data_IF_833289805196
#
_entry.id   IF_833289805196
#
_cell.length_a   1.000
_cell.length_b   1.000
_cell.length_c   1.000
_cell.angle_alpha   90.00
_cell.angle_beta   90.00
_cell.angle_gamma   90.00
#
_symmetry.space_group_name_H-M   'P 1'
#
loop_
_entity.id
_entity.type
_entity.pdbx_description
1 polymer ?
#
# COMPACT_ATOMS: atom_id res chain seq x y z
N UNK A 1 -22.20 -12.10 -0.63
CA UNK A 1 -22.09 -13.24 0.31
C UNK A 1 -23.23 -14.15 -1.07
N UNK A 2 -22.39 -14.96 -1.94
CA UNK A 2 -23.43 -15.55 -3.01
C UNK A 2 -22.81 -17.21 -2.51
N UNK A 3 -24.51 -18.04 -2.10
CA UNK A 3 -24.12 -19.71 -1.69
C UNK A 3 -24.02 -19.92 -3.31
N UNK A 4 -23.39 -21.44 -3.35
CA UNK A 4 -22.73 -22.00 -3.84
C UNK A 4 -23.92 -23.18 -4.12
N UNK A 5 -24.37 -23.36 -5.57
CA UNK A 5 -25.50 -24.48 -6.44
C UNK A 5 -25.07 -25.82 -6.36
N UNK A 6 -24.84 -26.42 -4.83
CA UNK A 6 -24.61 -27.85 -5.28
C UNK A 6 -24.96 -28.71 -3.96
N UNK A 7 -25.82 -27.92 -3.24
CA UNK A 7 -26.30 -28.41 -1.71
C UNK A 7 -27.41 -29.57 -1.78
N UNK A 8 -28.19 -30.07 -3.17
CA UNK A 8 -28.88 -30.62 -2.86
C UNK A 8 -28.57 -32.38 -2.96
N UNK A 9 -27.70 -32.61 -3.01
CA UNK A 9 -26.92 -34.27 -3.54
C UNK A 9 -26.81 -34.88 -2.49
N UNK A 10 -26.83 -34.22 -0.40
CA UNK A 10 -25.89 -34.94 0.33
C UNK A 10 -26.81 -34.72 1.61
N UNK A 11 -27.89 -35.16 1.76
CA UNK A 11 -29.08 -35.23 2.70
C UNK A 11 -29.97 -36.51 2.48
N UNK A 12 -29.47 -37.49 3.78
CA UNK A 12 -29.94 -38.18 4.78
C UNK A 12 -29.29 -39.04 6.02
N UNK A 13 -29.69 -38.75 6.93
CA UNK A 13 -31.10 -39.45 7.64
C UNK A 13 -30.22 -39.56 9.17
N UNK A 14 -31.13 -39.13 9.91
CA UNK A 14 -30.71 -39.74 11.65
C UNK A 14 -31.83 -39.05 12.46
N UNK A 15 -32.77 -40.07 13.03
CA UNK A 15 -34.33 -39.52 13.77
C UNK A 15 -33.67 -39.17 15.25
N UNK A 16 -33.94 -38.00 14.78
CA UNK A 16 -34.43 -37.36 16.83
C UNK A 16 -35.89 -37.57 16.85
N UNK A 17 -36.09 -37.98 17.95
CA UNK A 17 -37.28 -38.31 18.18
C UNK A 17 -38.51 -37.53 17.97
N UNK A 18 -39.40 -37.47 17.77
CA UNK A 18 -40.77 -36.56 17.25
C UNK A 18 -40.47 -35.37 17.99
N UNK A 19 -41.04 -35.70 19.48
CA UNK A 19 -41.31 -34.75 20.58
C UNK A 19 -40.25 -33.92 20.87
N UNK A 20 -39.11 -34.01 20.23
CA UNK A 20 -37.67 -32.88 20.35
C UNK A 20 -37.23 -32.10 19.26
N UNK A 21 -37.92 -32.71 18.11
CA UNK A 21 -38.13 -31.62 17.10
C UNK A 21 -39.06 -30.99 16.93
N UNK A 22 -39.96 -31.11 17.88
CA UNK A 22 -41.14 -30.10 17.54
C UNK A 22 -40.43 -29.06 18.20
N UNK A 23 -39.89 -29.16 19.60
CA UNK A 23 -39.65 -27.79 20.53
C UNK A 23 -38.64 -26.78 19.50
N UNK A 24 -37.39 -27.44 18.93
CA UNK A 24 -36.18 -27.07 18.34
C UNK A 24 -37.20 -26.45 17.05
N UNK A 25 -38.32 -26.60 16.61
CA UNK A 25 -39.05 -26.15 15.05
C UNK A 25 -39.82 -24.83 15.84
N UNK A 26 -40.67 -25.05 17.27
CA UNK A 26 -41.17 -24.02 17.56
C UNK A 26 -39.98 -23.08 17.98
N UNK A 27 -38.95 -23.01 18.57
CA UNK A 27 -38.00 -22.34 18.88
C UNK A 27 -37.12 -21.27 17.75
N UNK A 28 -37.71 -21.96 16.47
CA UNK A 28 -36.79 -21.70 15.19
C UNK A 28 -38.13 -20.45 14.47
N UNK A 29 -39.11 -20.75 13.97
CA UNK A 29 -40.05 -20.27 13.89
C UNK A 29 -39.94 -18.97 15.16
N UNK A 30 -40.48 -18.91 15.94
CA UNK A 30 -40.49 -18.14 16.85
C UNK A 30 -38.70 -17.31 16.25
N UNK A 31 -37.69 -17.49 16.58
CA UNK A 31 -36.44 -16.41 16.42
C UNK A 31 -36.92 -15.39 14.97
N UNK A 32 -37.34 -16.48 13.77
CA UNK A 32 -37.68 -16.05 12.28
C UNK A 32 -38.29 -14.68 12.31
N UNK A 33 -39.83 -15.00 13.12
CA UNK A 33 -40.86 -13.86 13.50
C UNK A 33 -40.36 -13.08 14.19
N UNK A 34 -39.64 -13.24 15.30
CA UNK A 34 -39.04 -12.16 15.81
C UNK A 34 -38.51 -11.16 15.09
N UNK A 35 -37.37 -12.01 14.43
CA UNK A 35 -36.87 -11.29 13.60
C UNK A 35 -37.12 -10.21 12.65
N UNK A 36 -38.21 -10.65 11.58
CA UNK A 36 -39.25 -10.25 11.04
C UNK A 36 -39.62 -8.61 11.35
N UNK A 37 -40.01 -9.33 12.73
CA UNK A 37 -40.68 -8.29 13.54
C UNK A 37 -39.60 -7.19 14.17
N UNK A 38 -38.85 -7.22 14.54
CA UNK A 38 -37.30 -6.72 14.81
C UNK A 38 -37.22 -5.62 13.69
N UNK A 39 -36.69 -6.41 12.48
CA UNK A 39 -36.16 -5.65 11.26
C UNK A 39 -37.16 -4.34 10.78
N UNK A 40 -38.79 -4.82 10.81
CA UNK A 40 -40.05 -4.02 11.08
C UNK A 40 -40.05 -2.93 11.58
N UNK A 41 -39.45 -2.97 12.94
CA UNK A 41 -39.46 -1.84 13.93
C UNK A 41 -38.49 -1.06 13.77
N UNK A 42 -37.36 -1.38 13.78
CA UNK A 42 -35.88 -0.77 13.63
C UNK A 42 -36.33 0.01 12.13
N UNK A 43 -36.43 -0.47 10.92
CA UNK A 43 -37.08 0.20 9.97
C UNK A 43 -35.60 -0.29 9.31
N UNK A 44 -35.75 -0.09 7.81
CA UNK A 44 -34.74 -0.68 6.99
C UNK A 44 -34.93 0.60 5.09
N UNK A 45 -33.55 0.59 5.37
CA UNK A 45 -33.71 1.43 3.70
C UNK A 45 -34.03 0.67 2.46
N UNK A 46 -34.99 1.32 1.99
CA UNK A 46 -35.61 0.88 0.19
C UNK A 46 -34.80 0.66 -0.36
N UNK A 47 -33.83 0.90 -0.59
CA UNK A 47 -32.25 0.75 -1.72
C UNK A 47 -31.51 0.37 -1.74
N UNK A 48 -31.09 -0.10 -0.02
CA UNK A 48 -29.83 -0.61 0.42
C UNK A 48 -29.75 -1.57 1.20
N UNK A 49 -31.49 -1.90 1.37
CA UNK A 49 -31.79 -3.01 2.31
C UNK A 49 -31.09 -2.94 3.68
N UNK A 50 -30.22 -1.95 4.16
CA UNK A 50 -29.57 -1.65 5.63
C UNK A 50 -30.80 -1.51 6.38
N UNK A 51 -30.28 -1.79 7.95
CA UNK A 51 -31.32 -1.04 8.72
C UNK A 51 -31.13 0.16 8.89
N UNK A 52 -32.03 1.53 9.19
CA UNK A 52 -32.31 3.01 9.13
C UNK A 52 -31.16 3.81 10.85
N UNK A 53 -30.81 2.67 11.14
CA UNK A 53 -30.39 3.11 12.40
C UNK A 53 -29.44 2.11 13.20
N UNK A 54 -28.29 1.45 12.46
CA UNK A 54 -27.46 0.04 12.32
C UNK A 54 -26.89 0.09 14.40
N UNK A 55 -26.46 1.45 14.16
CA UNK A 55 -25.26 1.66 15.53
C UNK A 55 -26.51 1.88 16.77
N UNK A 56 -27.80 2.11 16.64
CA UNK A 56 -28.92 2.80 18.12
C UNK A 56 -28.99 1.00 18.36
N UNK A 57 -28.55 1.20 19.91
CA UNK A 57 -29.43 0.15 21.49
C UNK A 57 -30.34 0.59 21.67
N UNK A 58 -31.58 2.03 21.44
CA UNK A 58 -32.45 2.14 21.91
C UNK A 58 -33.36 1.49 21.07
N UNK A 59 -33.61 1.25 20.20
CA UNK A 59 -34.48 -0.23 19.78
C UNK A 59 -34.32 -1.40 20.25
N UNK A 60 -32.85 -1.92 20.28
CA UNK A 60 -33.12 -2.78 20.92
C UNK A 60 -33.57 -3.20 22.32
N UNK A 61 -33.46 -2.31 22.70
CA UNK A 61 -33.20 -2.49 24.40
C UNK A 61 -35.14 -2.03 24.80
N UNK A 62 -35.37 -1.26 23.69
CA UNK A 62 -37.02 -1.14 23.87
C UNK A 62 -37.54 -2.43 23.16
N UNK A 63 -36.91 -3.29 22.36
CA UNK A 63 -37.55 -4.37 21.50
C UNK A 63 -37.56 -5.90 22.53
N UNK A 64 -36.20 -6.12 22.75
CA UNK A 64 -35.67 -6.94 24.10
C UNK A 64 -36.48 -7.04 25.02
N UNK A 65 -36.31 -6.00 25.92
CA UNK A 65 -36.36 -5.98 26.84
C UNK A 65 -37.72 -5.11 27.60
N UNK A 66 -38.40 -4.18 26.91
CA UNK A 66 -39.37 -3.42 27.34
C UNK A 66 -40.51 -3.66 26.43
N UNK A 67 -40.77 -4.66 25.29
CA UNK A 67 -41.47 -5.51 24.95
C UNK A 67 -41.65 -6.75 25.26
N UNK A 68 -40.16 -7.35 25.20
CA UNK A 68 -40.31 -8.39 26.39
C UNK A 68 -40.19 -9.78 25.38
N UNK A 69 -40.09 -9.29 23.76
CA UNK A 69 -39.66 -10.35 23.18
C UNK A 69 -38.26 -11.64 23.58
N UNK A 70 -37.31 -10.89 23.92
CA UNK A 70 -36.58 -11.29 24.47
C UNK A 70 -36.66 -12.13 25.63
N UNK A 71 -37.74 -12.44 26.42
CA UNK A 71 -38.55 -13.50 27.47
C UNK A 71 -39.01 -14.43 26.48
N UNK A 72 -39.60 -13.82 25.37
CA UNK A 72 -40.06 -15.64 24.12
C UNK A 72 -39.15 -16.34 23.81
N UNK A 73 -37.86 -15.37 23.26
CA UNK A 73 -36.80 -16.66 22.41
C UNK A 73 -36.14 -17.28 23.78
N UNK A 74 -35.80 -16.63 24.99
CA UNK A 74 -35.30 -17.06 26.20
C UNK A 74 -35.71 -18.36 26.73
N UNK A 75 -37.49 -18.43 26.81
CA UNK A 75 -38.39 -19.79 27.19
C UNK A 75 -38.29 -20.23 26.60
N UNK A 76 -38.07 -20.14 25.05
CA UNK A 76 -38.42 -21.13 23.87
C UNK A 76 -36.83 -22.11 24.05
N UNK A 77 -35.48 -21.33 24.21
CA UNK A 77 -34.31 -21.83 24.37
C UNK A 77 -34.24 -22.55 25.47
N UNK A 78 -34.99 -22.11 26.90
CA UNK A 78 -34.97 -22.64 28.12
C UNK A 78 -35.68 -24.32 28.05
N UNK A 79 -36.92 -24.45 27.47
CA UNK A 79 -37.23 -25.51 26.91
C UNK A 79 -36.50 -26.57 26.51
N UNK A 80 -35.72 -26.30 25.67
CA UNK A 80 -34.87 -27.06 25.10
C UNK A 80 -33.80 -27.69 25.96
N UNK A 81 -32.84 -26.45 26.43
CA UNK A 81 -32.04 -27.04 27.83
C UNK A 81 -32.96 -27.88 28.68
N UNK A 82 -33.72 -27.50 29.09
CA UNK A 82 -34.58 -28.40 30.30
C UNK A 82 -35.07 -30.26 29.75
N UNK A 83 -35.56 -29.72 28.17
CA UNK A 83 -35.93 -31.48 27.74
C UNK A 83 -34.54 -31.79 27.49
N UNK A 84 -33.02 -31.37 27.53
CA UNK A 84 -31.49 -31.90 26.87
C UNK A 84 -31.12 -32.31 28.50
N UNK A 85 -31.11 -31.11 29.31
CA UNK A 85 -30.30 -31.49 30.29
C UNK A 85 -30.67 -32.71 31.18
N UNK A 86 -32.09 -33.28 30.96
CA UNK A 86 -32.29 -34.17 31.28
C UNK A 86 -32.19 -35.91 30.81
N UNK A 87 -30.96 -35.93 29.76
CA UNK A 87 -30.57 -36.71 28.87
C UNK A 87 -29.50 -37.03 29.46
N UNK A 88 -28.89 -38.28 29.94
CA UNK A 88 -27.85 -38.85 29.95
C UNK A 88 -26.25 -38.25 29.74
N UNK A 89 -25.33 -38.41 30.14
CA UNK A 89 -24.38 -36.92 29.93
C UNK A 89 -23.55 -37.67 28.56
N UNK A 90 -23.57 -39.27 28.09
CA UNK A 90 -22.87 -39.56 27.08
C UNK A 90 -23.70 -39.27 25.50
N UNK A 91 -24.91 -38.80 25.61
CA UNK A 91 -25.99 -38.46 24.73
C UNK A 91 -25.60 -37.47 23.92
N UNK A 92 -25.22 -37.72 22.89
CA UNK A 92 -25.15 -36.91 21.73
C UNK A 92 -25.43 -35.38 21.60
N UNK A 93 -27.10 -35.64 21.31
CA UNK A 93 -27.59 -34.37 21.33
C UNK A 93 -27.88 -33.37 22.75
N UNK A 94 -26.98 -34.24 24.01
CA UNK A 94 -26.85 -32.77 25.07
C UNK A 94 -25.17 -32.79 25.38
N UNK A 95 -24.36 -33.19 24.40
CA UNK A 95 -23.05 -32.86 24.22
C UNK A 95 -22.88 -31.72 23.55
N UNK A 96 -23.88 -32.10 21.98
CA UNK A 96 -23.92 -31.02 21.12
C UNK A 96 -24.88 -29.35 21.47
N UNK A 97 -25.85 -29.71 22.37
CA UNK A 97 -26.37 -28.49 22.97
C UNK A 97 -25.33 -27.85 23.68
N UNK A 98 -25.00 -28.39 25.10
CA UNK A 98 -23.90 -27.43 25.73
C UNK A 98 -22.70 -27.17 24.70
N UNK A 99 -21.86 -28.02 23.56
CA UNK A 99 -20.70 -27.20 22.52
C UNK A 99 -21.31 -25.52 21.84
N UNK A 100 -22.68 -25.67 21.88
CA UNK A 100 -23.49 -24.70 21.08
C UNK A 100 -23.84 -23.63 21.40
N UNK A 101 -24.21 -23.93 22.85
CA UNK A 101 -24.83 -22.83 23.47
C UNK A 101 -24.12 -22.74 24.62
N UNK A 102 -23.02 -23.14 24.91
CA UNK A 102 -22.18 -23.11 26.46
C UNK A 102 -21.79 -21.28 26.76
N UNK A 103 -22.02 -20.64 26.46
CA UNK A 103 -21.57 -19.47 26.19
C UNK A 103 -23.29 -18.92 27.03
N UNK A 104 -24.43 -19.03 26.18
CA UNK A 104 -25.11 -18.96 26.15
C UNK A 104 -25.54 -19.25 27.59
N UNK A 105 -25.65 -20.35 28.19
CA UNK A 105 -25.81 -22.00 29.26
C UNK A 105 -25.02 -20.92 30.39
N UNK A 106 -23.84 -20.70 30.66
CA UNK A 106 -23.14 -19.90 31.94
C UNK A 106 -23.80 -18.37 31.74
N UNK A 107 -24.52 -17.51 31.12
CA UNK A 107 -24.81 -16.41 31.21
C UNK A 107 -26.08 -16.33 31.39
N UNK A 108 -27.23 -17.51 31.85
CA UNK A 108 -28.03 -17.76 32.65
C UNK A 108 -29.32 -18.62 31.71
N UNK A 109 -29.16 -18.81 30.92
CA UNK A 109 -30.00 -19.99 29.84
C UNK A 109 -30.42 -21.16 30.48
N UNK A 110 -29.68 -21.60 31.19
CA UNK A 110 -30.17 -22.75 32.44
C UNK A 110 -31.34 -22.30 33.17
N UNK A 111 -31.39 -21.54 33.82
CA UNK A 111 -32.24 -20.94 34.50
C UNK A 111 -34.24 -20.28 33.71
N UNK A 112 -34.73 -20.93 34.47
CA UNK A 112 -36.34 -20.41 33.89
C UNK A 112 -36.36 -18.96 33.55
N UNK A 113 -35.82 -18.31 34.95
CA UNK A 113 -35.92 -16.51 34.84
C UNK A 113 -34.92 -16.33 33.47
N UNK A 114 -35.19 -15.62 32.79
CA UNK A 114 -34.15 -14.95 31.62
C UNK A 114 -33.32 -13.80 31.58
N UNK A 115 -34.12 -13.34 32.95
CA UNK A 115 -33.28 -11.43 32.83
C UNK A 115 -31.86 -11.08 33.11
N UNK A 116 -30.88 -12.67 33.19
CA UNK A 116 -29.57 -12.37 33.18
C UNK A 116 -29.79 -12.51 31.66
N UNK A 117 -29.85 -13.51 31.43
CA UNK A 117 -29.75 -13.87 29.29
C UNK A 117 -30.18 -12.71 28.86
N UNK A 118 -30.81 -12.55 28.94
CA UNK A 118 -31.80 -11.37 27.98
C UNK A 118 -30.78 -9.81 28.43
N UNK A 119 -30.28 -9.64 29.58
CA UNK A 119 -29.35 -8.47 29.88
C UNK A 119 -28.10 -8.99 28.71
N UNK A 120 -27.23 -9.93 28.79
CA UNK A 120 -26.02 -10.50 29.01
C UNK A 120 -26.50 -9.93 27.22
N UNK A 121 -27.05 -10.96 26.59
CA UNK A 121 -27.61 -10.98 25.17
C UNK A 121 -28.34 -9.94 24.28
N UNK A 122 -29.12 -8.88 25.20
CA UNK A 122 -29.65 -7.83 23.97
C UNK A 122 -29.35 -6.28 25.14
N UNK A 123 -28.59 -5.97 26.39
CA UNK A 123 -28.70 -4.76 26.64
C UNK A 123 -27.50 -4.06 26.08
N UNK A 124 -28.09 -2.93 25.39
CA UNK A 124 -27.27 -1.63 24.81
C UNK A 124 -26.52 -2.59 23.60
N UNK A 125 -27.31 -3.20 22.68
CA UNK A 125 -26.67 -3.67 21.94
C UNK A 125 -27.55 -3.21 20.53
N UNK A 126 -26.40 -2.25 19.83
CA UNK A 126 -26.57 -1.94 18.53
C UNK A 126 -27.56 -2.89 17.72
N UNK A 127 -28.75 -2.22 16.91
CA UNK A 127 -29.96 -2.95 16.18
C UNK A 127 -29.04 -4.04 15.39
N UNK A 128 -27.74 -3.73 14.35
CA UNK A 128 -27.19 -4.56 13.33
C UNK A 128 -26.87 -6.09 14.07
N UNK A 129 -26.42 -5.57 15.66
CA UNK A 129 -25.49 -6.70 16.52
C UNK A 129 -26.86 -7.40 16.64
N UNK A 130 -27.87 -6.65 17.51
CA UNK A 130 -28.86 -7.73 17.39
C UNK A 130 -29.40 -8.64 16.47
N UNK A 131 -29.26 -8.30 15.13
CA UNK A 131 -30.36 -9.07 14.03
C UNK A 131 -29.54 -10.00 14.23
N UNK A 132 -27.57 -9.99 14.11
CA UNK A 132 -26.87 -10.78 13.80
C UNK A 132 -26.95 -11.61 14.80
N UNK A 133 -27.40 -11.43 16.13
CA UNK A 133 -27.37 -12.42 17.42
C UNK A 133 -29.02 -13.39 17.12
N UNK A 134 -29.62 -12.78 16.15
CA UNK A 134 -31.30 -13.95 16.38
C UNK A 134 -31.00 -14.66 14.94
N UNK A 135 -29.91 -14.52 13.88
CA UNK A 135 -29.37 -15.00 12.84
C UNK A 135 -28.32 -16.84 13.59
N UNK A 136 -27.56 -16.05 14.21
CA UNK A 136 -26.67 -16.98 15.13
C UNK A 136 -27.51 -18.00 15.91
N UNK A 137 -28.61 -17.65 16.59
CA UNK A 137 -29.06 -18.47 17.36
C UNK A 137 -30.14 -19.04 16.45
N UNK A 138 -30.96 -19.19 15.52
CA UNK A 138 -31.42 -19.43 14.14
C UNK A 138 -30.39 -20.63 13.82
N UNK A 139 -29.60 -20.08 13.42
CA UNK A 139 -28.12 -21.03 13.03
C UNK A 139 -27.84 -22.45 13.73
N UNK A 140 -27.89 -21.85 15.63
CA UNK A 140 -27.31 -23.25 16.20
C UNK A 140 -28.46 -23.72 16.37
N UNK A 141 -29.90 -23.92 16.59
CA UNK A 141 -30.65 -24.62 16.47
C UNK A 141 -30.76 -25.38 15.32
N UNK A 142 -31.03 -25.02 13.67
CA UNK A 142 -30.91 -25.37 12.77
C UNK A 142 -29.37 -26.76 12.86
N UNK A 143 -28.21 -26.50 13.46
CA UNK A 143 -27.21 -27.17 13.71
C UNK A 143 -27.51 -28.32 14.62
N UNK A 144 -28.46 -27.90 15.43
CA UNK A 144 -29.05 -28.54 16.83
C UNK A 144 -30.10 -29.87 16.18
N UNK A 145 -31.18 -28.71 15.60
CA UNK A 145 -31.81 -30.11 14.63
C UNK A 145 -31.38 -31.05 13.63
N UNK A 146 -29.80 -30.69 13.49
CA UNK A 146 -28.86 -31.61 12.19
C UNK A 146 -29.65 -31.02 10.41
N UNK A 147 -30.18 -30.14 10.99
CA UNK A 147 -30.54 -29.36 9.16
C UNK A 147 -29.43 -28.97 8.62
N UNK A 148 -28.19 -28.92 9.34
CA UNK A 148 -26.74 -29.31 8.41
C UNK A 148 -26.11 -30.11 9.75
N UNK A 149 -26.03 -31.65 8.30
CA UNK A 149 -25.21 -32.96 9.16
C UNK A 149 -24.01 -32.26 8.26
N UNK A 150 -22.60 -32.50 9.17
CA UNK A 150 -21.21 -32.68 8.54
C UNK A 150 -21.19 -33.95 8.59
N UNK A 151 -21.35 -34.87 7.87
CA UNK A 151 -20.86 -36.61 7.92
C UNK A 151 -19.39 -36.04 7.98
N UNK A 152 -18.56 -37.03 9.20
CA UNK A 152 -17.67 -37.56 9.71
C UNK A 152 -17.53 -38.89 8.68
N UNK A 153 -17.51 -38.59 6.96
CA UNK A 153 -16.75 -39.59 5.99
C UNK A 153 -15.50 -39.04 6.70
N UNK A 154 -14.74 -40.11 6.70
CA UNK A 154 -13.21 -40.14 6.59
C UNK A 154 -12.82 -39.34 5.58
N UNK A 155 -12.43 -37.87 6.38
CA UNK A 155 -12.00 -37.02 5.48
C UNK A 155 -11.20 -37.52 3.82
N UNK A 156 -11.87 -37.56 2.53
CA UNK A 156 -10.94 -37.67 1.86
C UNK A 156 -9.98 -36.37 2.01
N UNK A 157 -8.74 -36.08 2.45
CA UNK A 157 -7.87 -34.91 2.56
C UNK A 157 -8.03 -33.80 1.38
N UNK A 158 -9.38 -33.43 1.39
CA UNK A 158 -9.56 -32.39 0.33
C UNK A 158 -9.23 -31.05 0.55
N UNK A 159 -8.53 -30.62 -0.89
CA UNK A 159 -7.58 -29.56 -1.02
C UNK A 159 -8.15 -28.25 -0.47
N UNK A 160 -8.91 -27.92 0.80
CA UNK A 160 -9.60 -27.11 1.03
C UNK A 160 -8.57 -25.61 1.35
N UNK A 161 -7.96 -25.05 0.67
CA UNK A 161 -6.95 -23.72 0.24
C UNK A 161 -8.10 -22.76 0.15
N UNK A 162 -7.97 -21.87 1.44
CA UNK A 162 -8.70 -20.15 1.51
C UNK A 162 -7.60 -19.33 0.90
N UNK A 163 -7.39 -18.58 -0.06
CA UNK A 163 -7.24 -17.47 -0.03
C UNK A 163 -7.10 -16.43 1.03
N UNK A 164 -6.72 -15.56 1.75
CA UNK A 164 -6.97 -14.74 2.89
C UNK A 164 -7.43 -13.73 2.99
N UNK A 165 -6.91 -12.63 1.74
CA UNK A 165 -7.11 -11.69 1.08
C UNK A 165 -6.98 -11.87 -0.66
N UNK A 166 -8.22 -11.25 -1.19
CA UNK A 166 -8.30 -10.52 -2.25
C UNK A 166 -6.88 -10.11 -2.69
N UNK A 167 -6.29 -10.61 -3.40
CA UNK A 167 -4.95 -10.22 -4.02
C UNK A 167 -5.60 -9.63 -6.03
N UNK A 168 -5.93 -8.91 -6.05
CA UNK A 168 -6.31 -8.05 -7.26
C UNK A 168 -5.16 -8.07 -8.20
N UNK A 169 -4.02 -7.77 -7.42
CA UNK A 169 -2.40 -7.77 -7.95
C UNK A 169 -1.13 -7.83 -6.71
N UNK A 170 -0.51 -8.95 -6.50
CA UNK A 170 0.56 -9.27 -5.56
C UNK A 170 1.67 -8.48 -6.30
N UNK A 171 2.38 -7.74 -5.26
CA UNK A 171 3.84 -7.18 -5.74
C UNK A 171 4.86 -7.92 -5.45
N UNK A 172 6.44 -8.02 -6.09
CA UNK A 172 7.30 -8.63 -5.42
C UNK A 172 6.90 -8.36 -3.92
N UNK A 173 7.94 -9.09 -3.10
CA UNK A 173 7.99 -8.89 -1.47
C UNK A 173 6.53 -8.95 -0.81
N UNK A 174 5.56 -8.64 -1.58
CA UNK A 174 4.19 -9.02 -0.84
C UNK A 174 3.98 -10.50 -0.37
N UNK A 175 3.39 -10.40 0.72
CA UNK A 175 3.29 -11.85 1.83
C UNK A 175 1.63 -12.44 0.86
N UNK A 176 1.78 -13.67 -0.07
CA UNK A 176 0.27 -13.95 -0.20
C UNK A 176 0.19 -15.52 1.28
N UNK A 177 -1.20 -15.33 1.19
CA UNK A 177 -1.66 -16.01 2.66
C UNK A 177 -2.45 -17.14 2.38
N UNK A 178 -1.93 -18.52 2.38
CA UNK A 178 -2.68 -19.81 1.82
C UNK A 178 -3.06 -19.98 3.31
N UNK A 179 -4.54 -20.33 3.65
CA UNK A 179 -4.88 -21.07 4.68
C UNK A 179 -5.16 -22.40 4.45
N UNK A 180 -5.12 -23.48 5.01
CA UNK A 180 -5.74 -24.69 4.95
C UNK A 180 -6.33 -25.33 5.49
N UNK A 181 -7.53 -25.89 5.12
CA UNK A 181 -8.38 -26.04 5.99
C UNK A 181 -9.15 -27.33 6.34
N UNK A 182 -8.34 -28.77 6.58
CA UNK A 182 -8.75 -29.63 6.69
C UNK A 182 -8.42 -30.95 7.21
N UNK A 183 -7.89 -32.18 7.16
CA UNK A 183 -7.22 -33.31 7.94
C UNK A 183 -6.43 -33.55 6.82
N UNK A 184 -5.04 -33.72 7.13
CA UNK A 184 -3.59 -33.88 6.33
C UNK A 184 -2.71 -32.33 6.14
N UNK A 185 -1.16 -33.47 5.56
CA UNK A 185 -0.47 -31.76 5.50
C UNK A 185 -0.54 -31.70 3.97
N UNK A 186 -0.67 -30.48 3.30
CA UNK A 186 -0.86 -30.27 2.03
C UNK A 186 0.49 -29.83 1.58
N UNK A 187 1.30 -30.23 0.20
CA UNK A 187 2.80 -29.97 -0.17
C UNK A 187 2.74 -29.38 -1.21
N UNK A 188 3.64 -28.32 -1.30
CA UNK A 188 3.71 -27.47 -2.19
C UNK A 188 4.33 -27.91 -3.34
N UNK A 189 3.91 -28.38 -4.38
CA UNK A 189 5.17 -28.63 -5.64
C UNK A 189 5.45 -27.66 -6.15
N UNK A 190 6.82 -27.22 -6.06
CA UNK A 190 8.00 -26.26 -6.88
C UNK A 190 8.39 -26.94 -7.77
N UNK A 191 7.95 -28.04 -9.01
CA UNK A 191 8.49 -27.92 -9.76
C UNK A 191 7.64 -26.51 -11.18
N UNK A 192 6.56 -26.35 -10.99
CA UNK A 192 6.22 -25.57 -11.19
C UNK A 192 6.60 -24.05 -11.30
N UNK A 193 7.91 -23.43 -9.89
CA UNK A 193 8.33 -22.74 -9.42
C UNK A 193 9.61 -22.56 -10.08
N UNK A 194 10.18 -23.54 -10.87
CA UNK A 194 11.78 -23.78 -11.32
C UNK A 194 11.62 -22.04 -12.34
N UNK A 195 13.02 -21.67 -11.76
CA UNK A 195 13.68 -20.49 -12.59
C UNK A 195 12.58 -19.36 -11.88
N UNK A 196 12.14 -19.00 -10.97
CA UNK A 196 11.65 -18.18 -10.42
C UNK A 196 12.11 -18.16 -8.95
N UNK A 197 12.15 -16.98 -8.61
CA UNK A 197 12.58 -16.57 -7.25
C UNK A 197 11.58 -16.21 -5.95
N UNK A 198 11.43 -17.21 -5.18
CA UNK A 198 10.59 -17.12 -3.98
C UNK A 198 11.00 -17.68 -2.84
N UNK A 199 10.39 -17.35 -1.65
CA UNK A 199 10.66 -17.95 -0.52
C UNK A 199 9.09 -18.10 -0.05
N UNK A 200 9.16 -18.72 1.04
CA UNK A 200 7.57 -19.71 1.34
C UNK A 200 8.12 -20.49 2.87
N UNK A 201 7.34 -20.34 3.90
CA UNK A 201 7.40 -20.96 4.83
C UNK A 201 6.05 -21.23 5.33
N UNK A 202 5.58 -22.70 6.22
CA UNK A 202 4.24 -23.22 6.88
C UNK A 202 4.54 -22.79 7.95
N UNK A 203 2.88 -21.98 8.74
CA UNK A 203 3.09 -21.51 9.89
C UNK A 203 1.83 -22.16 10.63
N UNK A 204 2.07 -23.37 11.04
CA UNK A 204 0.34 -24.14 11.39
C UNK A 204 -0.14 -24.36 10.11
N UNK A 205 -1.66 -24.28 10.07
CA UNK A 205 -2.24 -24.49 8.86
C UNK A 205 -2.12 -23.60 7.54
N UNK A 206 -1.34 -22.29 8.06
CA UNK A 206 -1.04 -21.59 6.83
C UNK A 206 0.34 -21.46 6.22
N UNK A 207 0.38 -21.30 4.74
CA UNK A 207 1.55 -21.02 4.36
C UNK A 207 1.71 -19.86 3.55
N UNK A 208 2.60 -19.18 4.10
CA UNK A 208 3.07 -17.98 3.56
C UNK A 208 4.25 -18.29 2.40
N UNK A 209 3.46 -17.36 1.60
CA UNK A 209 4.45 -17.26 -0.17
C UNK A 209 4.66 -15.84 -0.40
N UNK A 210 6.08 -15.35 -0.91
CA UNK A 210 6.82 -14.41 -1.06
C UNK A 210 7.52 -13.99 -2.32
N UNK A 211 7.27 -13.46 -3.30
CA UNK A 211 7.78 -13.92 -4.59
C UNK A 211 8.61 -12.80 -4.40
N UNK A 212 10.04 -12.97 -5.08
CA UNK A 212 11.31 -12.19 -4.77
C UNK A 212 11.59 -11.90 -6.47
N UNK A 213 10.37 -12.19 -7.32
CA UNK A 213 10.87 -11.37 -8.73
C UNK A 213 9.20 -11.45 -9.25
N UNK A 214 9.16 -10.11 -10.55
CA UNK A 214 7.96 -10.31 -11.08
C UNK A 214 7.69 -11.52 -12.54
N UNK A 215 6.47 -11.37 -12.49
CA UNK A 215 5.79 -12.40 -13.74
C UNK A 215 4.92 -13.50 -13.46
N UNK A 216 4.60 -14.59 -14.02
CA UNK A 216 3.51 -15.40 -13.76
C UNK A 216 4.21 -16.25 -12.41
N UNK A 217 3.31 -16.83 -11.32
CA UNK A 217 3.58 -17.21 -10.63
C UNK A 217 2.22 -18.97 -10.25
N UNK A 218 2.81 -20.22 -10.19
CA UNK A 218 1.52 -21.10 -10.84
C UNK A 218 2.23 -22.40 -9.36
N UNK A 219 1.44 -21.77 -8.40
CA UNK A 219 1.49 -22.71 -7.07
C UNK A 219 0.59 -23.82 -7.29
N UNK A 220 0.60 -24.78 -7.15
CA UNK A 220 0.61 -26.23 -7.28
C UNK A 220 0.90 -27.34 -5.69
N UNK A 221 -0.82 -27.13 -5.23
CA UNK A 221 -0.73 -27.72 -4.02
C UNK A 221 -1.48 -29.39 -4.09
N UNK A 222 -0.21 -30.20 -3.18
CA UNK A 222 -0.88 -31.84 -3.58
C UNK A 222 -1.46 -32.44 -2.05
N UNK A 223 -2.37 -33.23 -1.82
CA UNK A 223 -2.47 -33.89 -0.96
C UNK A 223 -3.51 -35.07 -1.79
N UNK A 224 -2.51 -36.31 -1.23
CA UNK A 224 -2.59 -37.42 -1.50
C UNK A 224 -3.02 -37.68 -3.39
N UNK A 225 -4.54 -38.04 -3.69
CA UNK A 225 -4.55 -37.86 -5.03
C UNK A 225 -5.23 -36.12 -5.84
N UNK A 226 -5.27 -35.59 -4.73
CA UNK A 226 -5.64 -34.49 -5.05
C UNK A 226 -4.66 -33.65 -5.34
N UNK A 227 -5.29 -32.29 -6.17
CA UNK A 227 -4.52 -31.14 -6.95
C UNK A 227 -5.43 -29.87 -6.86
N UNK A 228 -4.40 -28.85 -5.87
CA UNK A 228 -5.23 -27.85 -6.57
C UNK A 228 -4.37 -26.46 -6.96
N UNK A 229 -4.32 -25.82 -8.05
CA UNK A 229 -3.80 -24.83 -9.04
C UNK A 229 -3.82 -23.53 -8.46
N UNK A 230 -3.09 -22.84 -7.89
CA UNK A 230 -3.28 -21.12 -7.69
C UNK A 230 -2.06 -20.15 -8.99
N UNK A 231 -2.90 -19.42 -9.65
CA UNK A 231 -2.33 -18.70 -10.80
C UNK A 231 -2.08 -17.10 -9.93
N UNK A 232 -0.97 -16.46 -10.01
CA UNK A 232 -0.95 -15.45 -9.88
C UNK A 232 0.03 -14.64 -10.39
N UNK A 233 0.00 -13.05 -10.70
CA UNK A 233 0.28 -12.36 -11.65
C UNK A 233 1.17 -11.25 -10.74
N UNK A 234 2.14 -11.07 -10.74
CA UNK A 234 3.44 -10.75 -9.76
C UNK A 234 3.90 -9.46 -11.01
N UNK A 235 3.47 -8.60 -10.08
CA UNK A 235 3.74 -6.72 -10.65
C UNK A 235 5.04 -6.55 -9.72
N UNK A 236 5.86 -5.92 -10.58
CA UNK A 236 7.55 -5.56 -9.74
C UNK A 236 7.40 -4.51 -9.22
N UNK A 237 8.15 -4.83 -8.04
CA UNK A 237 8.15 -3.56 -6.93
C UNK A 237 8.41 -2.24 -7.36
N UNK A 238 7.65 -1.15 -6.57
CA UNK A 238 7.79 0.55 -7.28
C UNK A 238 8.61 1.05 -6.30
N UNK A 239 8.06 2.59 -6.32
CA UNK A 239 9.07 3.25 -5.44
C UNK A 239 7.33 3.36 -4.57
N UNK A 240 8.01 3.70 -3.25
CA UNK A 240 6.38 3.78 -1.80
C UNK A 240 5.57 4.97 -2.29
N UNK A 241 4.51 4.56 -2.95
CA UNK A 241 3.68 5.77 -2.92
C UNK A 241 3.47 6.41 -1.97
N UNK A 242 3.58 7.73 -1.20
CA UNK A 242 3.13 8.13 -0.11
C UNK A 242 3.97 8.52 0.82
N UNK A 243 4.73 9.07 1.50
CA UNK A 243 5.07 9.84 2.88
C UNK A 243 5.48 10.86 2.89
N UNK A 244 7.13 10.52 1.70
CA UNK A 244 8.01 10.99 1.87
C UNK A 244 8.14 12.50 1.14
N UNK A 245 8.54 13.38 1.77
CA UNK A 245 8.43 14.76 0.89
C UNK A 245 9.68 14.97 0.00
N UNK A 246 10.01 13.94 -1.11
CA UNK A 246 10.91 14.04 -2.02
C UNK A 246 10.68 14.77 -2.95
N UNK A 247 11.95 15.78 -3.00
CA UNK A 247 11.43 17.14 -4.19
C UNK A 247 10.94 16.65 -5.07
N UNK A 248 10.06 17.43 -5.66
CA UNK A 248 9.25 17.42 -6.67
C UNK A 248 9.98 17.68 -8.26
N UNK A 249 10.93 17.90 -7.90
CA UNK A 249 11.82 17.85 -9.42
C UNK A 249 13.04 17.75 -9.13
N UNK A 250 13.61 17.39 -10.12
CA UNK A 250 14.84 16.38 -10.42
C UNK A 250 15.46 17.04 -12.05
N UNK A 251 16.61 17.01 -11.84
CA UNK A 251 17.40 17.72 -12.79
C UNK A 251 18.65 16.93 -13.23
N UNK A 252 18.66 16.73 -14.63
CA UNK A 252 19.78 16.79 -15.53
C UNK A 252 21.06 17.03 -15.00
N UNK A 253 22.32 15.98 -14.90
CA UNK A 253 23.13 16.94 -13.86
C UNK A 253 23.74 16.57 -12.37
N UNK A 254 22.34 16.86 -11.58
CA UNK A 254 22.27 16.80 -10.24
C UNK A 254 22.28 15.49 -9.98
N UNK A 255 22.88 14.74 -8.39
CA UNK A 255 22.92 13.72 -7.99
C UNK A 255 21.53 13.48 -7.20
N UNK A 256 20.94 12.50 -7.67
CA UNK A 256 19.57 12.09 -7.01
C UNK A 256 19.73 10.72 -5.89
N UNK A 257 19.45 10.90 -4.95
CA UNK A 257 18.85 10.18 -4.04
C UNK A 257 17.62 9.73 -3.66
N UNK A 258 17.23 8.46 -3.78
CA UNK A 258 15.73 8.02 -3.83
C UNK A 258 15.88 6.85 -2.61
N UNK A 259 15.32 6.58 -1.36
CA UNK A 259 15.52 5.39 -1.03
C UNK A 259 14.42 4.45 -1.78
N UNK A 260 15.27 3.43 -0.85
CA UNK A 260 14.71 1.93 -1.87
C UNK A 260 13.90 1.66 -0.24
N UNK A 261 12.80 0.41 -0.79
CA UNK A 261 12.64 -0.73 0.30
C UNK A 261 13.77 -1.65 0.64
N UNK A 262 13.94 -1.68 1.63
CA UNK A 262 14.73 -3.00 2.34
C UNK A 262 15.03 -4.78 1.16
N UNK A 263 13.89 -4.90 0.70
CA UNK A 263 13.58 -6.00 -0.36
C UNK A 263 14.67 -5.74 -1.78
N UNK A 264 14.77 -4.26 -1.98
CA UNK A 264 15.18 -3.56 -3.02
C UNK A 264 16.81 -3.34 -2.92
N UNK A 265 17.45 -3.44 -1.86
CA UNK A 265 18.70 -3.19 -1.51
C UNK A 265 19.79 -4.12 -2.24
N UNK A 266 19.32 -5.02 -2.49
CA UNK A 266 20.53 -6.05 -3.78
C UNK A 266 20.37 -6.23 -4.91
N UNK A 267 19.52 -5.25 -5.53
CA UNK A 267 19.16 -5.49 -7.06
C UNK A 267 20.42 -4.46 -7.74
N UNK A 268 20.27 -5.33 -9.05
CA UNK A 268 21.18 -4.14 -9.66
C UNK A 268 20.40 -3.36 -10.69
N UNK A 269 20.49 -2.00 -10.91
CA UNK A 269 19.96 -1.17 -12.03
C UNK A 269 20.44 -0.60 -12.81
N UNK A 270 19.40 -0.50 -14.03
CA UNK A 270 19.83 -0.06 -15.14
C UNK A 270 19.01 1.15 -15.64
N UNK A 271 19.65 1.90 -15.72
CA UNK A 271 18.57 3.59 -15.78
C UNK A 271 18.52 3.59 -17.50
N UNK A 272 17.15 4.16 -17.83
CA UNK A 272 17.03 4.93 -19.93
C UNK A 272 17.88 6.30 -19.85
N UNK A 273 18.35 6.86 -18.57
CA UNK A 273 18.92 8.14 -18.57
C UNK A 273 19.90 8.70 -18.76
N UNK A 274 20.65 7.67 -19.08
CA UNK A 274 22.26 7.77 -19.48
C UNK A 274 22.59 6.47 -19.90
N UNK A 275 23.61 5.77 -21.24
CA UNK A 275 23.60 4.44 -21.37
C UNK A 275 24.52 4.44 -21.08
N UNK A 276 25.29 4.75 -19.85
CA UNK A 276 26.91 4.41 -19.09
C UNK A 276 26.71 4.65 -17.68
N UNK A 277 25.29 4.78 -16.98
CA UNK A 277 25.51 5.28 -16.35
C UNK A 277 25.13 4.87 -14.82
N UNK A 278 26.13 4.22 -13.88
CA UNK A 278 25.95 3.26 -12.69
C UNK A 278 25.13 3.66 -11.65
N UNK A 279 24.63 3.26 -11.37
CA UNK A 279 23.11 3.44 -10.00
C UNK A 279 24.32 2.48 -8.96
N UNK A 280 24.19 3.77 -8.25
CA UNK A 280 24.89 2.89 -7.13
C UNK A 280 23.71 2.40 -5.58
N UNK A 281 23.95 1.43 -4.72
CA UNK A 281 23.37 1.11 -4.18
C UNK A 281 23.81 1.99 -2.41
N UNK A 282 23.72 2.80 -1.77
CA UNK A 282 23.92 3.13 -0.40
C UNK A 282 23.19 2.72 0.48
N UNK A 283 23.23 2.63 1.84
CA UNK A 283 22.50 2.50 2.92
C UNK A 283 20.88 2.47 2.31
N UNK A 284 20.54 1.37 1.34
CA UNK A 284 19.03 1.54 1.36
C UNK A 284 18.68 2.78 0.25
N UNK A 285 19.52 3.23 -0.22
CA UNK A 285 19.23 4.24 -1.42
C UNK A 285 19.68 4.20 -2.35
N UNK A 286 18.89 4.56 -3.39
CA UNK A 286 19.80 4.75 -5.04
C UNK A 286 20.14 5.70 -4.99
N UNK A 287 21.39 5.86 -5.36
CA UNK A 287 22.11 7.14 -5.94
C UNK A 287 22.76 7.11 -7.32
N UNK A 288 22.22 8.36 -7.96
CA UNK A 288 22.84 7.89 -9.45
C UNK A 288 22.70 9.88 -9.80
N UNK A 289 23.14 10.02 -11.16
CA UNK A 289 23.12 11.27 -11.74
C UNK A 289 22.73 11.15 -12.88
N UNK A 290 20.98 11.33 -13.75
CA UNK A 290 20.68 11.25 -15.04
C UNK A 290 21.56 12.37 -15.42
N UNK A 291 21.64 12.54 -17.20
CA UNK A 291 22.16 13.30 -17.90
C UNK A 291 21.32 13.49 -18.77
N UNK A 292 19.96 12.68 -19.24
CA UNK A 292 19.15 13.04 -20.07
C UNK A 292 17.77 13.54 -19.58
N UNK A 293 17.47 14.34 -20.07
CA UNK A 293 15.78 14.84 -20.04
C UNK A 293 14.54 14.29 -20.31
N UNK A 294 13.60 14.41 -19.67
CA UNK A 294 12.48 13.57 -19.83
C UNK A 294 12.07 12.15 -18.97
N UNK A 295 11.03 11.44 -19.43
CA UNK A 295 11.07 10.31 -18.41
C UNK A 295 12.20 9.06 -18.05
N UNK A 296 12.70 9.12 -17.37
CA UNK A 296 13.45 8.24 -16.55
C UNK A 296 13.07 7.14 -16.08
N UNK A 297 13.48 5.98 -16.83
CA UNK A 297 12.54 4.27 -16.54
C UNK A 297 14.02 3.55 -15.70
N UNK A 298 13.77 2.96 -14.55
CA UNK A 298 14.55 2.33 -13.48
C UNK A 298 14.22 1.21 -13.61
N UNK A 299 14.69 -0.05 -13.75
CA UNK A 299 15.03 -1.51 -13.60
C UNK A 299 15.77 -2.36 -13.24
N UNK A 300 15.23 -3.08 -11.82
CA UNK A 300 15.94 -3.60 -11.06
C UNK A 300 16.30 -5.03 -10.87
N UNK A 301 17.04 -5.89 -11.28
CA UNK A 301 17.06 -6.89 -11.32
C UNK A 301 18.01 -7.93 -10.12
N UNK A 302 17.57 -8.84 -10.43
CA UNK A 302 18.72 -10.24 -8.92
C UNK A 302 19.46 -10.51 -9.22
N UNK A 303 19.40 -10.85 -10.66
CA UNK A 303 20.05 -11.88 -11.58
C UNK A 303 20.45 -11.94 -13.21
N UNK A 304 21.08 -11.67 -13.82
CA UNK A 304 21.25 -11.66 -14.90
C UNK A 304 20.15 -11.06 -15.99
N UNK A 305 19.87 -9.79 -15.95
CA UNK A 305 19.12 -8.99 -16.38
C UNK A 305 17.95 -9.57 -17.41
N UNK A 306 17.54 -10.91 -16.51
CA UNK A 306 16.16 -11.06 -17.65
C UNK A 306 15.00 -11.37 -16.52
N UNK A 307 15.03 -10.94 -15.41
CA UNK A 307 13.57 -11.07 -14.26
C UNK A 307 13.92 -9.71 -13.25
N UNK A 308 12.56 -8.79 -14.03
CA UNK A 308 12.52 -7.78 -13.50
C UNK A 308 11.77 -7.35 -12.32
N UNK A 309 12.56 -6.78 -11.22
CA UNK A 309 12.32 -7.05 -10.21
C UNK A 309 11.61 -6.14 -9.40
N UNK A 310 12.25 -4.66 -10.04
CA UNK A 310 11.97 -3.61 -9.52
C UNK A 310 11.94 -2.40 -11.15
N UNK A 311 10.86 -1.69 -11.33
CA UNK A 311 9.98 -1.47 -12.72
C UNK A 311 9.32 0.03 -11.71
N UNK A 312 10.00 1.18 -12.22
CA UNK A 312 9.55 2.39 -11.83
C UNK A 312 9.85 3.60 -12.82
N UNK A 313 9.30 5.01 -12.36
CA UNK A 313 10.07 5.85 -13.59
C UNK A 313 9.61 7.33 -13.05
N UNK A 314 10.84 8.18 -12.83
CA UNK A 314 10.83 9.69 -12.83
C UNK A 314 11.25 10.63 -13.87
N UNK A 315 10.42 11.98 -13.35
CA UNK A 315 10.85 13.10 -14.31
C UNK A 315 11.81 13.67 -14.43
N UNK A 316 12.85 14.05 -15.41
CA UNK A 316 13.85 14.55 -15.28
C UNK A 316 14.14 15.87 -15.71
N UNK A 317 13.68 16.86 -15.43
CA UNK A 317 13.72 18.63 -15.95
C UNK A 317 15.08 19.13 -16.03
N UNK A 318 15.31 19.56 -17.25
CA UNK A 318 16.45 20.84 -17.77
C UNK A 318 16.46 21.14 -16.65
N UNK A 319 18.13 21.54 -16.48
CA UNK A 319 19.15 22.36 -15.43
C UNK A 319 18.12 24.27 -15.27
N UNK A 320 17.81 24.05 -14.73
CA UNK A 320 17.25 26.20 -14.16
C UNK A 320 18.52 26.91 -14.67
N UNK A 321 17.77 28.10 -15.44
CA UNK A 321 18.98 28.90 -15.84
C UNK A 321 20.10 29.13 -14.89
N UNK A 322 21.42 29.25 -15.13
CA UNK A 322 21.92 29.52 -13.69
C UNK A 322 22.53 30.79 -13.93
N UNK A 323 22.60 31.47 -12.79
CA UNK A 323 22.77 32.68 -12.25
C UNK A 323 24.01 32.87 -12.45
N UNK A 324 24.45 34.14 -12.74
CA UNK A 324 26.07 34.67 -13.27
C UNK A 324 26.35 36.12 -12.19
N UNK A 325 27.06 36.00 -11.58
CA UNK A 325 27.91 36.91 -10.82
C UNK A 325 28.97 37.15 -11.04
N UNK A 326 29.87 38.16 -10.52
CA UNK A 326 31.12 38.71 -10.55
C UNK A 326 31.94 39.09 -9.67
N UNK A 327 32.99 38.25 -8.88
CA UNK A 327 33.55 38.39 -7.30
C UNK A 327 34.23 40.08 -7.67
N UNK A 328 34.18 40.55 -6.80
CA UNK A 328 34.69 41.96 -5.78
C UNK A 328 33.69 43.16 -7.19
N UNK A 329 32.40 42.65 -7.23
CA UNK A 329 31.29 44.03 -7.59
C UNK A 329 30.29 43.65 -6.65
N UNK A 330 29.60 44.92 -6.72
CA UNK A 330 28.51 45.57 -5.94
C UNK A 330 27.23 45.72 -7.06
N UNK A 331 26.12 44.80 -7.15
CA UNK A 331 25.23 45.87 -7.70
C UNK A 331 25.24 46.09 -9.12
N UNK A 332 26.22 45.51 -9.19
CA UNK A 332 26.47 46.01 -11.19
C UNK A 332 27.83 47.28 -11.21
N UNK A 333 28.05 47.10 -10.04
CA UNK A 333 29.29 48.38 -10.15
C UNK A 333 30.62 47.51 -9.66
N UNK A 334 31.54 48.10 -10.21
CA UNK A 334 33.18 47.97 -9.56
C UNK A 334 34.09 49.65 -10.15
N UNK A 335 34.61 49.76 -9.06
CA UNK A 335 35.05 50.96 -8.65
C UNK A 335 37.29 50.78 -9.46
N UNK A 336 37.35 51.73 -10.63
CA UNK A 336 38.45 51.74 -10.77
C UNK A 336 39.66 51.34 -9.96
N UNK A 337 39.88 51.36 -8.79
CA UNK A 337 40.56 51.25 -8.05
C UNK A 337 40.66 49.66 -7.37
N UNK A 338 39.50 49.42 -7.52
CA UNK A 338 39.46 47.78 -7.46
C UNK A 338 39.95 46.94 -8.45
N UNK A 339 39.18 47.23 -9.67
CA UNK A 339 39.78 46.85 -10.94
C UNK A 339 41.19 47.08 -11.36
N UNK A 340 41.43 47.73 -10.67
CA UNK A 340 43.62 47.74 -10.80
C UNK A 340 43.57 46.97 -10.31
N UNK A 341 43.69 46.54 -9.04
CA UNK A 341 44.13 45.66 -8.20
C UNK A 341 43.93 44.23 -8.41
N UNK A 342 42.73 44.18 -9.16
CA UNK A 342 42.09 42.39 -9.46
C UNK A 342 42.71 42.26 -10.85
N UNK A 343 43.08 43.44 -11.55
CA UNK A 343 43.42 43.41 -12.89
C UNK A 343 42.54 42.12 -13.75
N UNK A 344 41.49 41.25 -13.59
CA UNK A 344 40.80 40.66 -13.85
C UNK A 344 39.58 40.89 -13.80
N UNK A 345 38.37 40.40 -14.11
CA UNK A 345 37.58 39.69 -13.74
C UNK A 345 37.19 38.50 -13.51
N UNK A 346 36.76 38.15 -12.20
CA UNK A 346 36.37 36.22 -12.45
C UNK A 346 34.53 35.89 -12.20
N UNK A 347 34.66 35.55 -12.65
CA UNK A 347 32.92 35.51 -12.73
C UNK A 347 32.55 33.88 -12.66
N UNK A 348 31.44 33.89 -11.01
CA UNK A 348 31.09 32.91 -10.40
C UNK A 348 29.74 32.37 -11.17
N UNK A 349 29.40 31.09 -11.58
CA UNK A 349 28.70 30.69 -12.56
C UNK A 349 27.35 29.71 -11.04
N UNK A 350 26.38 29.89 -10.26
CA UNK A 350 25.83 28.87 -9.69
C UNK A 350 23.99 28.94 -9.92
N UNK A 351 23.70 27.64 -9.51
CA UNK A 351 22.00 27.54 -9.99
C UNK A 351 21.43 28.24 -8.70
N UNK A 352 20.21 28.57 -8.99
CA UNK A 352 19.47 29.34 -8.08
C UNK A 352 19.09 27.86 -6.88
N UNK A 353 19.50 28.50 -5.74
CA UNK A 353 18.60 27.76 -4.12
C UNK A 353 19.41 26.48 -4.30
N UNK A 354 20.41 26.01 -4.95
CA UNK A 354 21.03 24.64 -4.51
C UNK A 354 22.45 25.01 -3.54
N UNK A 355 22.53 23.87 -2.90
CA UNK A 355 23.95 23.86 -1.97
C UNK A 355 25.25 23.38 -3.26
N UNK A 356 25.56 23.59 -3.29
CA UNK A 356 27.25 23.99 -3.63
C UNK A 356 28.42 22.43 -4.61
N UNK A 357 27.10 21.75 -5.23
CA UNK A 357 28.06 20.59 -5.91
C UNK A 357 27.34 20.40 -6.86
N UNK A 358 27.40 21.39 -8.05
CA UNK A 358 26.79 21.46 -9.10
C UNK A 358 28.10 22.75 -9.71
N UNK A 359 29.47 21.89 -10.13
CA UNK A 359 30.44 22.88 -10.83
C UNK A 359 30.46 23.48 -12.60
N UNK A 360 30.30 24.69 -12.38
CA UNK A 360 30.24 25.40 -13.92
C UNK A 360 32.08 25.48 -14.00
N UNK A 361 32.62 25.15 -15.56
CA UNK A 361 33.17 26.05 -16.08
C UNK A 361 33.46 26.62 -17.12
N UNK A 362 33.94 28.22 -16.70
CA UNK A 362 33.79 28.92 -18.39
C UNK A 362 34.50 28.52 -19.49
N UNK A 363 34.12 28.43 -20.43
CA UNK A 363 34.60 28.28 -21.81
C UNK A 363 34.60 29.60 -22.07
N UNK A 364 34.54 30.55 -22.56
CA UNK A 364 34.32 31.98 -23.03
C UNK A 364 33.31 32.59 -22.78
N UNK A 365 34.25 34.04 -22.65
CA UNK A 365 33.49 35.20 -22.50
C UNK A 365 33.58 36.09 -23.74
N UNK A 366 32.14 36.75 -23.82
CA UNK A 366 31.80 37.40 -25.57
C UNK A 366 31.21 38.51 -24.80
N UNK A 367 32.17 39.51 -24.48
CA UNK A 367 32.07 41.23 -23.68
C UNK A 367 32.23 41.99 -25.32
N UNK A 368 31.35 43.38 -24.46
CA UNK A 368 31.80 44.71 -25.37
C UNK A 368 32.65 45.35 -24.03
N UNK A 369 33.34 46.33 -24.84
CA UNK A 369 34.45 46.98 -23.73
C UNK A 369 34.29 48.10 -24.02
N UNK A 370 33.27 49.05 -23.47
CA UNK A 370 33.26 50.41 -23.88
C UNK A 370 33.79 51.73 -22.84
N UNK A 371 33.85 52.26 -23.99
CA UNK A 371 34.87 53.40 -23.48
C UNK A 371 34.61 54.95 -23.38
N UNK A 372 34.93 55.77 -22.45
CA UNK A 372 34.47 57.50 -22.42
C UNK A 372 34.24 57.78 -23.55
N UNK A 373 35.16 57.53 -24.37
CA UNK A 373 34.97 58.72 -25.85
C UNK A 373 34.11 57.49 -27.10
N UNK A 374 32.88 56.85 -26.06
CA UNK A 374 32.06 56.04 -26.44
C UNK A 374 32.38 55.81 -28.18
N UNK A 375 33.53 54.51 -27.92
CA UNK A 375 34.04 53.43 -28.41
C UNK A 375 33.54 52.09 -27.92
N UNK A 376 33.80 51.13 -28.71
CA UNK A 376 33.99 50.20 -28.20
C UNK A 376 34.78 49.18 -28.47
N UNK A 377 35.49 47.82 -27.56
CA UNK A 377 36.49 46.62 -27.91
C UNK A 377 35.65 45.08 -27.92
N UNK A 378 35.34 44.10 -29.03
CA UNK A 378 34.95 43.23 -28.48
C UNK A 378 36.12 42.01 -27.90
N UNK A 379 35.62 41.55 -27.01
CA UNK A 379 36.53 40.56 -25.94
C UNK A 379 35.71 39.28 -25.86
N UNK A 380 36.75 38.12 -26.26
CA UNK A 380 36.41 36.89 -26.73
C UNK A 380 37.48 35.83 -25.98
N UNK A 381 37.48 35.85 -24.54
CA UNK A 381 38.42 34.45 -24.17
C UNK A 381 37.71 34.33 -23.01
N UNK A 382 38.45 33.15 -22.47
CA UNK A 382 37.89 32.35 -21.20
C UNK A 382 38.02 33.07 -19.73
N UNK A 383 39.05 34.39 -19.82
CA UNK A 383 38.78 35.48 -18.57
C UNK A 383 39.15 36.39 -19.46
N UNK A 384 38.21 38.00 -18.44
CA UNK A 384 38.65 38.80 -18.70
C UNK A 384 39.68 39.65 -18.38
N UNK A 385 40.51 40.05 -18.34
CA UNK A 385 41.85 40.96 -18.30
C UNK A 385 41.76 41.81 -18.64
N UNK A 386 42.41 42.82 -18.30
CA UNK A 386 42.75 44.43 -18.30
C UNK A 386 44.17 44.54 -18.54
N UNK A 387 44.43 45.57 -18.75
CA UNK A 387 45.51 46.69 -18.63
C UNK A 387 45.50 47.89 -18.18
N UNK A 388 46.31 48.48 -16.97
CA UNK A 388 45.98 50.41 -16.41
C UNK A 388 45.34 51.05 -17.03
N UNK A 389 45.99 50.72 -18.73
CA UNK A 389 45.59 51.83 -19.89
C UNK A 389 44.25 51.69 -20.31
N UNK A 390 43.82 50.24 -20.35
CA UNK A 390 42.78 50.03 -20.61
C UNK A 390 41.25 49.95 -19.34
N UNK A 391 41.77 49.72 -18.01
CA UNK A 391 40.91 50.21 -17.11
C UNK A 391 40.58 51.90 -16.61
N UNK A 392 41.62 52.89 -17.14
CA UNK A 392 41.46 53.81 -17.03
C UNK A 392 40.80 54.86 -18.44
N UNK A 393 40.23 54.05 -19.29
CA UNK A 393 39.08 54.28 -20.63
C UNK A 393 38.17 53.51 -20.42
N UNK A 394 38.15 52.43 -19.41
CA UNK A 394 36.85 51.94 -19.86
C UNK A 394 35.48 52.56 -19.15
N UNK A 395 34.43 52.78 -19.68
CA UNK A 395 32.95 53.18 -19.39
C UNK A 395 31.81 52.19 -18.49
N UNK A 396 31.72 51.05 -19.20
CA UNK A 396 30.87 49.84 -18.62
C UNK A 396 31.10 48.90 -19.60
N UNK A 397 31.60 47.54 -19.11
CA UNK A 397 31.59 46.30 -19.60
C UNK A 397 30.03 45.76 -19.66
N UNK A 398 29.77 45.20 -20.67
CA UNK A 398 28.51 44.59 -21.50
C UNK A 398 29.17 43.43 -21.77
N UNK A 399 28.41 42.82 -20.83
CA UNK A 399 28.81 40.80 -21.28
C UNK A 399 27.42 40.22 -21.83
N UNK A 400 27.67 39.73 -23.49
CA UNK A 400 26.51 39.53 -24.47
C UNK A 400 26.51 38.04 -24.36
N UNK A 401 27.53 37.52 -24.13
CA UNK A 401 27.13 35.97 -24.32
C UNK A 401 28.40 35.20 -23.62
N UNK A 402 27.80 34.38 -21.99
CA UNK A 402 28.92 33.56 -21.47
C UNK A 402 28.21 32.14 -21.83
N UNK A 403 29.32 31.20 -21.86
CA UNK A 403 29.19 29.64 -22.22
C UNK A 403 29.93 29.44 -21.35
N UNK A 404 29.35 28.31 -20.78
CA UNK A 404 29.94 28.08 -19.26
C UNK A 404 29.73 25.81 -19.78
N UNK A 405 30.63 25.18 -19.22
CA UNK A 405 30.62 23.86 -19.15
C UNK A 405 29.74 22.92 -18.03
N UNK A 406 29.39 21.97 -18.29
CA UNK A 406 28.61 21.60 -17.13
C UNK A 406 28.69 19.64 -16.96
N UNK A 407 28.87 19.46 -16.26
CA UNK A 407 28.67 17.89 -16.40
C UNK A 407 27.56 17.37 -17.40
N UNK A 408 26.65 18.32 -17.84
CA UNK A 408 25.46 18.17 -18.90
C UNK A 408 25.40 18.17 -20.38
N UNK A 409 26.99 19.06 -20.57
CA UNK A 409 27.46 19.26 -21.42
C UNK A 409 27.20 21.39 -21.38
N UNK A 410 27.39 21.93 -22.33
CA UNK A 410 27.74 23.23 -22.95
C UNK A 410 26.42 24.03 -22.61
N UNK A 411 26.55 24.81 -21.81
CA UNK A 411 25.40 25.98 -21.99
C UNK A 411 25.85 27.23 -22.25
N UNK A 412 24.69 27.92 -22.83
CA UNK A 412 25.02 29.58 -23.09
C UNK A 412 24.13 30.14 -22.16
N UNK A 413 24.50 31.03 -21.62
CA UNK A 413 23.63 32.34 -21.18
C UNK A 413 23.80 33.21 -21.39
N UNK A 414 22.87 34.21 -21.98
CA UNK A 414 22.61 35.36 -22.50
C UNK A 414 21.89 36.11 -22.33
N UNK A 415 22.36 36.51 -20.69
CA UNK A 415 21.43 37.60 -20.07
C UNK A 415 22.86 38.47 -20.31
N UNK A 416 21.74 39.45 -20.52
CA UNK A 416 22.83 40.84 -20.47
C UNK A 416 23.66 41.47 -19.16
N UNK A 417 24.60 41.20 -19.14
CA UNK A 417 25.45 41.54 -17.80
C UNK A 417 25.86 43.09 -18.14
N UNK A 418 25.61 43.95 -16.88
CA UNK A 418 26.01 45.35 -17.49
C UNK A 418 26.96 45.69 -16.84
N UNK A 419 28.20 45.95 -16.67
CA UNK A 419 29.01 46.09 -15.29
C UNK A 419 29.20 47.66 -15.71
N UNK A 420 29.22 48.23 -14.59
CA UNK A 420 29.29 49.80 -14.61
C UNK A 420 31.18 50.34 -13.89
N UNK A 421 31.60 50.54 -14.56
CA UNK A 421 33.28 50.95 -14.03
C UNK A 421 32.62 52.73 -13.90
N UNK A 422 33.03 52.83 -12.28
CA UNK A 422 32.50 54.03 -11.47
C UNK A 422 33.83 54.34 -10.76
N UNK A 423 34.17 55.72 -10.50
CA UNK A 423 35.30 56.57 -10.08
C UNK A 423 35.96 57.04 -11.57
N UNK A 424 36.18 58.54 -11.54
CA UNK A 424 37.18 59.58 -11.63
C UNK A 424 36.99 60.57 -10.84
N UNK A 425 36.29 60.30 -9.45
CA UNK A 425 35.80 61.35 -8.58
C UNK A 425 36.05 60.97 -7.30
#
# INVERSE_FOLDING_TARGET
MRVNHNIEALMSSVELSDMKVENIERAKSLILKTDSLFISTAGVDPTTGKLLSPENYSVSDRFFKKQKYGEEIHKALWVINDSVSNLPDDDRVKTRFNELFVSDIINGLAREIGDQWITWKFEHVPATVAHLLLNDLHLKLNLLKGEFHIQGREAKATLNFILDYNLDNLQVGDTAYFVYLGLGEPILNTDSLIGQDYRFEWKGDSLLFVPLNSGPFILNFKLSNEGRTFNLDVLPESFESKKSGYPLVQYAGLPIKIPLRTSSSNLKFDCSCSENLKVDIQNDSLFFRPINTGWCKLLGYKNNRSQITFLDSIFIQELPTPLVYVDGISGDNVSRKKLKQLKSLEFVVQLPEQEADFDFSIKSIEAKLHTRDSSYFKYSQEMLSFTEAEIDNLFYIEIQKLIVNSVVGETQITDRLIINVKGDD
#
